data_IF_571756333604
#
_entry.id   IF_571756333604
#
_cell.length_a   1.000
_cell.length_b   1.000
_cell.length_c   1.000
_cell.angle_alpha   90.00
_cell.angle_beta   90.00
_cell.angle_gamma   90.00
#
_symmetry.space_group_name_H-M   'P 1'
#
loop_
_entity.id
_entity.type
_entity.pdbx_description
1 polymer ?
#
# COMPACT_ATOMS: atom_id res chain seq x y z
N UNK A 1 7.28 12.75 19.55
CA UNK A 1 6.23 13.07 17.95
C UNK A 1 4.98 12.43 18.48
N UNK A 2 3.61 13.31 17.99
CA UNK A 2 2.17 13.44 18.80
C UNK A 2 1.58 12.45 17.91
N UNK A 3 1.89 11.78 16.68
CA UNK A 3 0.84 10.75 15.75
C UNK A 3 1.08 9.68 16.25
N UNK A 4 -0.31 8.87 16.73
CA UNK A 4 -0.76 7.58 16.81
C UNK A 4 -0.65 6.71 15.57
N UNK A 5 -1.35 7.16 14.56
CA UNK A 5 -0.96 6.97 13.34
C UNK A 5 -0.50 7.31 11.85
N UNK A 6 0.44 6.50 11.25
CA UNK A 6 0.43 6.88 10.14
C UNK A 6 -0.40 6.33 8.93
N UNK A 7 -0.67 6.82 7.85
CA UNK A 7 -1.81 6.24 6.75
C UNK A 7 -0.27 6.96 5.41
N UNK A 8 -0.42 5.58 4.56
CA UNK A 8 0.56 6.38 3.27
C UNK A 8 0.80 5.16 2.75
N UNK A 9 0.54 5.76 1.42
CA UNK A 9 0.60 4.72 -0.23
C UNK A 9 2.04 4.29 -0.22
N UNK A 10 2.48 2.90 -0.63
CA UNK A 10 3.34 2.02 -0.56
C UNK A 10 4.01 2.81 -2.02
N UNK A 11 5.83 3.65 -1.82
CA UNK A 11 6.54 3.89 -2.35
C UNK A 11 6.30 5.57 -2.07
N UNK A 12 5.67 6.28 -1.48
CA UNK A 12 5.28 8.02 -1.12
C UNK A 12 6.05 7.90 0.29
N UNK A 13 7.70 7.10 0.63
CA UNK A 13 8.56 8.20 1.77
C UNK A 13 7.57 7.26 3.00
N UNK A 14 7.08 5.79 2.80
CA UNK A 14 7.35 5.35 4.49
C UNK A 14 8.11 5.26 5.15
N UNK A 15 9.21 5.29 4.92
CA UNK A 15 10.47 5.75 5.82
C UNK A 15 10.49 6.36 7.18
N UNK A 16 9.55 7.03 6.56
CA UNK A 16 9.23 8.54 8.46
C UNK A 16 8.61 7.38 9.25
N UNK A 17 8.11 6.33 9.11
CA UNK A 17 7.94 5.50 10.19
C UNK A 17 9.01 5.23 11.38
N UNK A 18 10.02 5.34 11.18
CA UNK A 18 11.47 5.59 11.83
C UNK A 18 11.14 6.55 13.16
N UNK A 19 10.24 7.49 12.55
CA UNK A 19 10.26 8.79 13.70
C UNK A 19 9.03 8.64 14.67
N UNK A 20 7.94 7.13 14.11
CA UNK A 20 6.72 6.92 15.17
C UNK A 20 7.47 6.72 16.34
N UNK A 21 6.40 6.61 17.82
CA UNK A 21 6.50 6.07 18.96
C UNK A 21 6.10 4.49 18.82
N UNK A 22 6.52 3.95 20.05
CA UNK A 22 5.90 2.50 19.74
C UNK A 22 4.11 2.17 20.38
N UNK A 23 4.10 1.38 19.82
CA UNK A 23 2.67 1.17 19.60
C UNK A 23 1.83 1.77 18.40
N UNK A 24 2.42 3.05 18.22
CA UNK A 24 1.59 3.53 16.62
C UNK A 24 1.37 2.38 15.73
N UNK A 25 0.38 3.21 14.90
CA UNK A 25 -0.26 1.77 13.69
C UNK A 25 0.36 2.74 12.49
N UNK A 26 0.74 2.07 11.62
CA UNK A 26 1.25 2.07 10.19
C UNK A 26 0.72 1.52 9.40
N UNK A 27 -0.45 1.82 8.69
CA UNK A 27 -1.83 1.57 7.77
C UNK A 27 -0.62 1.90 5.96
N UNK A 28 -0.80 0.58 5.46
CA UNK A 28 0.31 1.07 4.33
C UNK A 28 -0.69 0.88 3.10
N UNK A 29 -1.30 1.81 2.50
CA UNK A 29 -1.89 1.68 1.07
C UNK A 29 -0.96 0.76 0.13
N UNK A 30 -1.66 -1.01 -0.61
CA UNK A 30 -0.65 -1.42 -1.32
C UNK A 30 -1.47 -1.36 -2.74
N UNK A 31 -0.41 -0.99 -3.53
CA UNK A 31 -0.67 -0.32 -5.27
C UNK A 31 -0.57 -1.95 -5.59
N UNK A 32 -1.93 -2.16 -6.85
CA UNK A 32 -1.84 -2.80 -7.93
C UNK A 32 -0.33 -3.47 -8.07
N UNK A 33 -0.47 -4.87 -8.88
CA UNK A 33 0.97 -5.26 -9.52
C UNK A 33 1.46 -6.55 -8.59
N UNK A 34 0.82 -7.42 -7.72
CA UNK A 34 1.63 -8.13 -7.46
C UNK A 34 2.64 -7.77 -6.28
N UNK A 35 2.34 -6.28 -5.61
CA UNK A 35 3.11 -5.53 -4.82
C UNK A 35 3.00 -6.28 -3.12
N UNK A 36 2.18 -6.78 -2.66
CA UNK A 36 2.01 -7.85 -1.18
C UNK A 36 3.12 -8.16 -0.86
N UNK A 37 3.98 -8.80 -1.63
CA UNK A 37 4.95 -9.45 -0.91
C UNK A 37 6.74 -8.32 -0.91
N UNK A 38 6.40 -7.41 -1.66
CA UNK A 38 6.92 -6.64 -1.54
C UNK A 38 7.06 -5.13 -0.32
N UNK A 39 5.84 -5.58 -0.32
CA UNK A 39 5.23 -3.88 0.83
C UNK A 39 5.32 -4.63 2.22
N UNK A 40 5.08 -5.81 2.38
CA UNK A 40 5.52 -6.34 3.30
C UNK A 40 7.10 -6.40 4.44
N UNK A 41 7.43 -7.06 3.10
CA UNK A 41 8.98 -7.62 3.43
C UNK A 41 9.30 -6.29 3.60
N UNK A 42 9.14 -4.70 3.12
CA UNK A 42 9.44 -3.12 3.14
C UNK A 42 9.41 -2.66 4.34
N UNK A 43 8.11 -2.34 4.49
CA UNK A 43 7.20 -1.81 5.48
C UNK A 43 6.26 -2.50 6.19
N UNK A 44 6.09 -3.61 6.21
CA UNK A 44 5.34 -4.62 7.46
C UNK A 44 5.73 -5.12 8.02
N UNK A 45 7.13 -5.69 7.74
CA UNK A 45 8.01 -6.53 8.92
C UNK A 45 8.60 -5.70 9.73
N UNK A 46 8.93 -4.27 9.34
CA UNK A 46 10.01 -3.47 10.04
C UNK A 46 9.29 -2.72 11.20
N UNK A 47 7.76 -2.25 10.32
CA UNK A 47 7.68 -1.32 11.83
C UNK A 47 7.15 -2.56 13.20
N UNK A 48 6.55 -3.52 12.92
CA UNK A 48 6.23 -4.57 14.07
C UNK A 48 7.45 -4.85 15.06
N UNK A 49 8.67 -4.93 14.24
CA UNK A 49 10.23 -4.86 14.47
C UNK A 49 10.47 -4.06 15.75
N UNK A 50 9.81 -2.65 15.30
CA UNK A 50 10.18 -1.28 15.86
C UNK A 50 9.34 -1.42 17.22
N UNK A 51 8.02 -2.67 17.41
CA UNK A 51 7.17 -2.24 18.24
C UNK A 51 5.75 -1.59 18.04
N UNK A 52 5.73 -1.31 16.73
CA UNK A 52 4.44 -0.61 16.02
C UNK A 52 3.20 -1.71 15.68
N UNK A 53 2.41 -1.52 15.35
CA UNK A 53 1.08 -1.94 14.73
C UNK A 53 0.98 -1.54 13.24
N UNK A 54 1.12 -2.76 12.13
CA UNK A 54 0.98 -2.89 11.09
C UNK A 54 -0.46 -3.04 10.51
N UNK A 55 -1.27 -2.37 9.32
CA UNK A 55 -2.48 -2.76 8.90
C UNK A 55 -1.57 -2.79 7.17
N UNK A 56 -1.99 -3.94 6.26
CA UNK A 56 -2.29 -3.50 4.67
C UNK A 56 -3.13 -3.48 4.64
N UNK A 57 -3.28 -2.53 3.33
CA UNK A 57 -4.67 -2.70 2.53
C UNK A 57 -4.09 -2.22 1.03
N UNK A 58 -5.03 -3.41 0.53
CA UNK A 58 -4.69 -3.80 -0.76
C UNK A 58 -5.60 -3.06 -1.58
N UNK A 59 -5.30 -2.26 -2.71
CA UNK A 59 -6.74 -1.74 -3.13
C UNK A 59 -7.32 -1.92 -4.40
N UNK A 60 -8.01 -2.27 -4.85
CA UNK A 60 -8.90 -2.67 -6.48
C UNK A 60 -8.30 -2.07 -7.67
N UNK A 61 -8.69 -2.31 -8.62
CA UNK A 61 -8.55 -1.78 -9.86
C UNK A 61 -9.48 -0.88 -10.03
N UNK A 62 -10.82 -0.53 -9.71
CA UNK A 62 -11.58 0.83 -9.50
C UNK A 62 -11.23 1.75 -8.76
N UNK A 63 -10.00 1.18 -7.40
CA UNK A 63 -9.25 2.65 -6.94
C UNK A 63 -8.41 3.06 -7.29
N UNK A 64 -7.84 2.33 -8.39
CA UNK A 64 -6.50 3.16 -9.27
C UNK A 64 -6.49 4.02 -10.60
N UNK A 65 -5.87 4.75 -10.94
CA UNK A 65 -6.30 5.65 -11.77
C UNK A 65 -5.85 4.46 -13.02
N UNK A 66 -5.11 3.12 -12.97
CA UNK A 66 -4.44 2.51 -14.03
C UNK A 66 -5.97 1.96 -14.76
N UNK A 67 -6.88 2.16 -14.36
CA UNK A 67 -8.16 1.95 -15.00
C UNK A 67 -8.55 2.65 -15.78
N UNK A 68 -8.25 3.95 -15.94
CA UNK A 68 -8.50 5.02 -17.14
C UNK A 68 -7.09 4.53 -17.94
N UNK A 69 -6.56 4.01 -18.41
CA UNK A 69 -5.24 3.93 -18.72
C UNK A 69 -5.37 2.48 -20.10
N UNK A 70 -5.79 1.39 -19.08
CA UNK A 70 -5.92 0.10 -19.34
C UNK A 70 -7.48 -0.18 -19.39
N UNK A 71 -7.63 -0.98 -20.46
CA UNK A 71 -8.69 -2.00 -20.46
C UNK A 71 -9.30 -3.05 -19.58
N UNK A 72 -10.28 -3.00 -18.66
CA UNK A 72 -10.27 -4.21 -17.70
C UNK A 72 -9.69 -5.89 -17.96
N UNK A 73 -9.57 -6.08 -19.19
CA UNK A 73 -9.00 -7.11 -19.11
C UNK A 73 -7.40 -7.07 -19.85
N UNK A 74 -7.09 -6.19 -19.36
CA UNK A 74 -5.40 -5.98 -19.79
C UNK A 74 -4.35 -6.54 -18.53
N UNK A 75 -3.64 -7.43 -18.83
CA UNK A 75 -2.39 -7.87 -18.12
C UNK A 75 -2.08 -7.22 -16.52
N UNK A 76 -2.02 -5.99 -17.13
CA UNK A 76 -2.02 -4.90 -15.39
C UNK A 76 -2.74 -4.78 -14.79
N UNK A 77 -4.04 -5.77 -14.91
CA UNK A 77 -5.15 -5.79 -13.90
C UNK A 77 -4.76 -7.44 -13.31
N UNK A 78 -5.28 -8.52 -14.61
CA UNK A 78 -5.35 -10.00 -14.57
C UNK A 78 -4.30 -10.98 -13.92
N UNK A 79 -3.24 -10.05 -14.97
CA UNK A 79 -1.99 -11.64 -14.44
C UNK A 79 -0.62 -10.43 -14.41
N UNK A 80 -0.66 -9.72 -13.42
CA UNK A 80 1.64 -8.91 -13.33
C UNK A 80 2.55 -9.74 -14.06
N UNK A 81 2.40 -10.80 -13.90
CA UNK A 81 3.67 -11.99 -13.40
C UNK A 81 4.11 -11.66 -15.05
N UNK A 82 4.11 -11.44 -15.95
CA UNK A 82 5.06 -11.47 -17.52
C UNK A 82 5.58 -10.15 -17.54
N UNK A 83 4.71 -8.67 -16.53
CA UNK A 83 5.61 -7.31 -16.73
C UNK A 83 7.00 -7.34 -15.67
N UNK A 84 6.45 -8.84 -14.56
CA UNK A 84 7.62 -8.87 -13.61
C UNK A 84 8.33 -9.15 -14.07
N UNK A 85 8.38 -10.28 -15.00
CA UNK A 85 9.48 -11.47 -15.43
C UNK A 85 10.35 -10.24 -16.46
N UNK A 86 9.46 -9.33 -17.33
CA UNK A 86 10.36 -8.64 -18.15
C UNK A 86 11.11 -7.50 -17.52
N UNK A 87 10.96 -6.49 -16.59
CA UNK A 87 12.00 -6.19 -15.31
C UNK A 87 11.50 -5.13 -14.44
N UNK A 88 12.17 -4.75 -13.43
CA UNK A 88 11.51 -3.70 -12.11
C UNK A 88 11.40 -2.59 -12.76
N UNK A 89 11.93 -2.16 -13.54
CA UNK A 89 11.83 -0.71 -14.05
C UNK A 89 10.46 -0.87 -14.99
N UNK A 90 9.97 -1.36 -15.42
CA UNK A 90 8.45 -1.23 -16.08
C UNK A 90 7.84 -1.61 -15.14
N UNK A 91 7.71 -2.57 -13.62
CA UNK A 91 6.94 -2.83 -12.64
C UNK A 91 6.70 -1.26 -12.06
N UNK A 92 8.07 -0.63 -12.00
CA UNK A 92 8.21 0.71 -11.42
C UNK A 92 7.19 1.65 -11.68
N UNK A 93 7.24 1.77 -13.17
CA UNK A 93 7.10 2.24 -14.36
C UNK A 93 5.42 2.61 -14.24
N UNK A 94 4.91 1.57 -13.94
CA UNK A 94 3.33 1.33 -14.05
C UNK A 94 2.78 1.42 -12.69
N UNK A 95 3.43 0.67 -11.85
CA UNK A 95 2.80 0.78 -10.51
C UNK A 95 2.71 1.52 -9.69
N UNK A 96 4.10 2.04 -9.76
CA UNK A 96 4.46 3.16 -8.84
C UNK A 96 4.57 4.35 -9.41
N UNK A 97 5.13 4.50 -10.72
CA UNK A 97 5.31 6.07 -11.64
C UNK A 97 3.58 6.54 -11.87
N UNK A 98 2.55 5.59 -12.41
CA UNK A 98 1.45 5.71 -13.56
C UNK A 98 0.38 5.54 -12.65
N UNK A 99 -0.03 5.17 -11.49
CA UNK A 99 -1.01 4.96 -10.86
C UNK A 99 -0.96 5.64 -9.59
N UNK A 100 -1.56 6.31 -9.39
CA UNK A 100 -2.63 6.89 -8.67
C UNK A 100 -3.54 6.39 -7.82
N UNK A 101 -3.76 6.59 -6.46
CA UNK A 101 -4.82 5.90 -5.37
C UNK A 101 -5.82 6.55 -5.03
N UNK A 102 -7.47 6.36 -5.73
CA UNK A 102 -8.70 6.83 -5.24
C UNK A 102 -9.15 6.29 -4.33
N UNK A 103 -9.19 5.94 -2.95
CA UNK A 103 -9.42 5.46 -1.86
C UNK A 103 -11.30 4.89 -2.48
N UNK A 104 -11.68 3.88 -2.14
CA UNK A 104 -13.23 3.46 -1.68
C UNK A 104 -13.35 3.84 -0.05
N UNK A 105 -13.96 4.66 0.07
CA UNK A 105 -14.51 5.03 1.58
C UNK A 105 -15.41 4.42 2.37
N UNK A 106 -16.11 3.05 1.45
CA UNK A 106 -16.76 2.10 1.93
C UNK A 106 -15.80 1.11 2.42
N UNK A 107 -15.34 0.82 1.30
CA UNK A 107 -14.10 -0.06 1.79
C UNK A 107 -12.75 -0.17 2.83
N UNK A 108 -13.09 1.30 2.85
CA UNK A 108 -11.41 1.80 3.69
C UNK A 108 -12.03 2.25 5.32
N UNK A 109 -13.66 2.35 5.40
CA UNK A 109 -13.48 2.76 6.27
C UNK A 109 -13.39 1.82 7.33
N UNK A 110 -13.84 0.24 7.38
CA UNK A 110 -13.37 -0.64 8.54
C UNK A 110 -11.75 -0.64 9.00
N UNK A 111 -11.04 -0.18 7.87
CA UNK A 111 -9.28 -0.20 7.95
C UNK A 111 -9.08 0.75 8.92
N UNK A 112 -9.75 2.09 8.58
CA UNK A 112 -8.96 3.11 9.87
C UNK A 112 -10.02 3.11 11.29
N UNK A 113 -10.85 2.18 11.27
CA UNK A 113 -11.75 1.94 12.76
C UNK A 113 -10.82 0.60 13.29
N UNK A 114 -10.08 -0.63 12.64
CA UNK A 114 -9.13 -0.97 13.32
C UNK A 114 -7.70 -0.32 13.35
N UNK A 115 -7.90 0.44 12.86
CA UNK A 115 -6.48 1.31 13.14
C UNK A 115 -6.87 1.94 14.75
N UNK A 116 -8.04 2.59 14.80
CA UNK A 116 -8.65 3.06 15.84
C UNK A 116 -8.54 2.16 17.38
N UNK A 117 -8.82 0.91 17.07
CA UNK A 117 -9.34 -0.03 18.09
C UNK A 117 -7.22 -0.68 18.43
N UNK A 118 -7.02 -0.47 17.48
CA UNK A 118 -5.46 -0.49 17.74
C UNK A 118 -4.48 0.05 18.88
N UNK A 119 -5.04 1.38 18.69
CA UNK A 119 -4.30 2.85 19.70
C UNK A 119 -4.80 2.55 21.40
N UNK A 120 -6.35 1.32 21.60
CA UNK A 120 -6.41 0.90 22.65
C UNK A 120 -5.71 0.40 23.78
#
# INVERSE_FOLDING_TARGET
NAFDVMLAVHGSGLTNLVFLPMNAVVVQVVPLGRMEGLAMDEYGVPPRDMNMRYIQYNITAEESTLSELYPPGHPVFLDPGPIHKQSWSLVKDIYLGKQDVRLDMARFRPVLQKALDLLR
#
